data_IF_731232773086
#
_entry.id   IF_731232773086
#
_cell.length_a   1.000
_cell.length_b   1.000
_cell.length_c   1.000
_cell.angle_alpha   90.00
_cell.angle_beta   90.00
_cell.angle_gamma   90.00
#
_symmetry.space_group_name_H-M   'P 1'
#
loop_
_entity.id
_entity.type
_entity.pdbx_description
1 polymer ?
#
# COMPACT_ATOMS: atom_id res chain seq x y z
N UNK A 1 -16.29 27.61 -30.86
CA UNK A 1 -16.07 26.42 -32.14
C UNK A 1 -14.85 25.71 -31.03
N UNK A 2 -15.52 24.80 -30.58
CA UNK A 2 -14.59 23.96 -29.88
C UNK A 2 -13.66 22.63 -30.43
N UNK A 3 -12.12 23.86 -30.32
CA UNK A 3 -10.87 23.34 -30.89
C UNK A 3 -10.75 21.77 -30.67
N UNK A 4 -11.21 21.03 -31.75
CA UNK A 4 -11.35 19.81 -32.30
C UNK A 4 -10.27 19.03 -32.54
N UNK A 5 -8.92 19.24 -32.65
CA UNK A 5 -8.03 18.68 -33.05
C UNK A 5 -6.36 18.81 -32.37
N UNK A 6 -6.81 18.39 -31.23
CA UNK A 6 -5.56 18.13 -30.10
C UNK A 6 -5.86 16.51 -30.26
N UNK A 7 -4.07 16.08 -30.54
CA UNK A 7 -4.42 14.46 -30.14
C UNK A 7 -4.08 14.21 -28.97
N UNK A 8 -5.02 13.69 -28.39
CA UNK A 8 -4.91 13.19 -26.41
C UNK A 8 -3.97 12.09 -26.89
N UNK A 9 -3.12 12.25 -26.62
CA UNK A 9 -1.96 11.01 -25.74
C UNK A 9 -2.10 10.92 -24.41
N UNK A 10 -2.33 9.47 -24.07
CA UNK A 10 -2.57 8.92 -22.82
C UNK A 10 -0.84 7.83 -22.68
N UNK A 11 -0.58 8.56 -21.67
CA UNK A 11 0.58 7.26 -20.92
C UNK A 11 -0.56 6.47 -20.04
N UNK A 12 -0.57 5.34 -20.22
CA UNK A 12 -0.87 3.83 -19.43
C UNK A 12 0.32 3.59 -19.14
N UNK A 13 0.33 2.95 -17.46
CA UNK A 13 1.48 2.42 -16.76
C UNK A 13 0.58 1.06 -16.03
N UNK A 14 0.93 0.07 -16.00
CA UNK A 14 0.55 -1.28 -15.81
C UNK A 14 1.58 -1.84 -14.52
N UNK A 15 1.80 -2.08 -13.44
CA UNK A 15 3.01 -3.25 -12.73
C UNK A 15 2.06 -4.45 -12.62
N UNK A 16 3.14 -4.88 -13.53
CA UNK A 16 2.98 -6.42 -13.95
C UNK A 16 2.91 -7.57 -13.06
N UNK A 17 3.63 -7.30 -11.36
CA UNK A 17 3.27 -8.24 -10.16
C UNK A 17 1.51 -7.76 -9.55
N UNK A 18 1.26 -6.66 -9.45
CA UNK A 18 -0.12 -6.31 -8.52
C UNK A 18 -1.13 -6.21 -9.62
N UNK A 19 -0.88 -5.76 -10.61
CA UNK A 19 -1.63 -5.76 -11.66
C UNK A 19 -2.61 -4.44 -11.93
N UNK A 20 -1.77 -3.99 -11.06
CA UNK A 20 -2.66 -2.30 -11.26
C UNK A 20 -1.87 -1.41 -12.06
N UNK A 21 -2.88 -0.99 -12.54
CA UNK A 21 -2.92 0.13 -13.83
C UNK A 21 -3.29 1.47 -13.78
N UNK A 22 -2.54 2.54 -14.32
CA UNK A 22 -3.34 4.38 -13.83
C UNK A 22 -2.98 4.63 -15.53
N UNK A 23 -3.84 5.28 -15.75
CA UNK A 23 -4.05 6.20 -16.85
C UNK A 23 -4.32 7.41 -16.68
N UNK A 24 -3.46 8.27 -17.44
CA UNK A 24 -3.04 9.86 -17.71
C UNK A 24 -2.78 10.58 -18.88
N UNK A 25 -3.73 11.49 -18.88
CA UNK A 25 -3.78 12.53 -20.51
C UNK A 25 -2.37 13.24 -20.71
N UNK A 26 -1.35 13.09 -21.41
CA UNK A 26 -0.28 13.87 -21.07
C UNK A 26 -0.04 15.37 -22.04
N UNK A 27 0.78 16.08 -21.98
CA UNK A 27 1.12 17.34 -22.62
C UNK A 27 1.19 16.86 -24.24
N UNK A 28 1.19 17.35 -25.42
CA UNK A 28 0.90 16.85 -26.07
C UNK A 28 2.83 16.50 -26.72
N UNK A 29 3.60 17.87 -26.21
CA UNK A 29 5.06 17.58 -25.98
C UNK A 29 5.59 16.28 -25.81
N UNK A 30 5.29 16.07 -24.68
CA UNK A 30 5.98 15.10 -23.94
C UNK A 30 5.36 13.30 -24.73
N UNK A 31 4.77 13.57 -25.64
CA UNK A 31 4.39 12.24 -25.76
C UNK A 31 5.92 11.75 -27.06
N UNK A 32 6.96 12.68 -27.01
CA UNK A 32 8.07 12.50 -27.64
C UNK A 32 9.36 12.41 -26.68
N UNK A 33 9.13 12.38 -25.68
CA UNK A 33 10.36 12.53 -24.60
C UNK A 33 10.57 10.76 -24.16
N UNK A 34 11.82 10.63 -23.73
CA UNK A 34 12.28 9.15 -23.00
C UNK A 34 11.12 8.55 -22.61
N UNK A 35 11.32 7.57 -22.00
CA UNK A 35 10.50 6.94 -21.12
C UNK A 35 10.46 7.23 -19.44
N UNK A 36 12.30 7.38 -19.37
CA UNK A 36 12.74 7.44 -18.23
C UNK A 36 11.91 9.22 -17.80
N UNK A 37 11.87 10.15 -18.77
CA UNK A 37 11.62 11.20 -18.28
C UNK A 37 9.68 11.58 -18.56
N UNK A 38 9.13 10.55 -18.57
CA UNK A 38 7.74 10.13 -18.70
C UNK A 38 7.70 9.36 -17.19
N UNK A 39 8.39 8.86 -17.34
CA UNK A 39 8.31 7.94 -15.48
C UNK A 39 8.59 8.70 -14.42
N UNK A 40 9.51 9.78 -14.60
CA UNK A 40 10.04 10.80 -13.63
C UNK A 40 9.00 12.19 -13.37
N UNK A 41 8.46 12.17 -14.36
CA UNK A 41 6.91 13.77 -14.72
C UNK A 41 5.99 13.00 -14.15
N UNK A 42 5.80 11.86 -14.80
CA UNK A 42 4.08 11.27 -14.29
C UNK A 42 3.83 9.75 -13.41
N UNK A 43 4.44 9.63 -12.93
CA UNK A 43 5.02 8.41 -12.37
C UNK A 43 6.02 8.69 -10.53
N UNK A 44 6.77 9.38 -10.60
CA UNK A 44 7.63 9.72 -9.63
C UNK A 44 7.58 10.80 -8.79
N UNK A 45 6.84 12.18 -9.44
CA UNK A 45 6.50 13.42 -9.10
C UNK A 45 5.67 14.01 -9.92
N UNK A 46 4.36 13.29 -10.01
CA UNK A 46 3.36 13.64 -10.91
C UNK A 46 2.48 14.69 -9.85
N UNK A 47 2.03 16.00 -11.31
CA UNK A 47 1.31 17.34 -10.41
C UNK A 47 -0.12 17.20 -10.10
N UNK A 48 -0.09 15.94 -9.37
CA UNK A 48 -1.79 15.14 -8.61
C UNK A 48 -2.74 16.10 -8.45
N UNK A 49 -2.65 17.10 -8.17
CA UNK A 49 -3.73 18.47 -8.22
C UNK A 49 -4.12 19.25 -8.91
N UNK A 50 -3.05 19.02 -10.04
CA UNK A 50 -3.14 19.84 -11.57
C UNK A 50 -3.78 18.66 -12.98
N UNK A 51 -3.35 17.71 -12.29
CA UNK A 51 -3.69 16.50 -13.10
C UNK A 51 -5.35 16.19 -12.61
N UNK A 52 -5.79 16.32 -11.52
CA UNK A 52 -6.93 15.74 -11.17
C UNK A 52 -8.05 17.13 -11.46
N UNK A 53 -7.69 18.44 -11.33
CA UNK A 53 -8.57 19.50 -11.50
C UNK A 53 -8.57 19.89 -13.07
N UNK A 54 -7.84 19.52 -13.94
CA UNK A 54 -7.32 19.57 -15.57
C UNK A 54 -8.18 18.33 -15.99
N UNK A 55 -8.76 17.51 -15.37
CA UNK A 55 -9.29 16.26 -15.43
C UNK A 55 -8.47 15.70 -16.51
N UNK A 56 -7.19 15.60 -15.98
CA UNK A 56 -5.70 14.40 -16.79
C UNK A 56 -5.81 12.94 -16.31
N UNK A 57 -6.23 12.59 -14.85
CA UNK A 57 -6.41 11.50 -14.25
C UNK A 57 -7.37 11.63 -13.66
N UNK A 58 -8.02 10.64 -13.45
CA UNK A 58 -9.58 10.09 -12.96
C UNK A 58 -8.56 9.59 -10.95
N UNK A 59 -9.71 10.20 -10.27
CA UNK A 59 -9.07 9.82 -8.65
C UNK A 59 -9.03 8.26 -8.80
N UNK A 60 -10.04 7.19 -9.64
CA UNK A 60 -9.17 5.86 -9.39
C UNK A 60 -7.86 5.70 -9.78
N UNK A 61 -7.49 6.51 -10.69
CA UNK A 61 -5.97 6.45 -11.64
C UNK A 61 -4.98 6.96 -10.67
N UNK A 62 -5.46 7.83 -10.36
CA UNK A 62 -4.52 8.50 -8.99
C UNK A 62 -4.28 7.75 -8.29
N UNK A 63 -5.24 6.80 -7.50
CA UNK A 63 -4.86 6.08 -6.64
C UNK A 63 -4.05 5.37 -6.81
N UNK A 64 -4.42 4.62 -8.33
CA UNK A 64 -3.35 3.11 -8.58
C UNK A 64 -1.90 3.87 -8.85
N UNK A 65 -1.98 5.02 -9.95
CA UNK A 65 -0.62 5.94 -9.85
C UNK A 65 0.31 5.79 -8.60
N UNK A 66 -0.57 6.73 -7.23
CA UNK A 66 0.22 6.74 -6.14
C UNK A 66 0.90 5.21 -5.71
N UNK A 67 0.40 4.13 -5.62
CA UNK A 67 0.59 2.48 -5.09
C UNK A 67 1.68 2.34 -6.41
N UNK A 68 1.69 2.10 -7.35
CA UNK A 68 2.77 2.39 -8.22
C UNK A 68 3.99 2.58 -8.00
N UNK A 69 3.76 4.09 -7.51
CA UNK A 69 5.05 4.62 -7.18
C UNK A 69 6.08 4.18 -6.24
N UNK A 70 5.70 3.67 -5.34
CA UNK A 70 5.44 3.24 -4.18
C UNK A 70 6.20 1.90 -3.92
N UNK A 71 5.41 1.14 -4.90
CA UNK A 71 6.51 -0.19 -5.44
C UNK A 71 7.34 -0.45 -6.30
N UNK A 72 7.56 0.71 -7.41
CA UNK A 72 8.48 0.96 -8.43
C UNK A 72 9.97 1.71 -7.97
N UNK A 73 9.66 2.89 -7.02
CA UNK A 73 10.81 3.65 -6.37
C UNK A 73 11.23 3.33 -5.35
N UNK A 74 12.65 3.55 -4.98
CA UNK A 74 13.49 3.45 -3.68
C UNK A 74 12.89 4.57 -2.95
N UNK A 75 12.62 4.41 -1.69
CA UNK A 75 12.91 6.00 -0.75
C UNK A 75 13.79 5.63 0.17
N UNK A 76 13.98 7.21 0.46
CA UNK A 76 15.09 7.46 1.67
C UNK A 76 14.06 7.44 2.86
N UNK A 77 15.01 7.71 4.11
CA UNK A 77 13.92 7.89 5.39
C UNK A 77 12.99 8.95 5.80
N UNK A 78 13.11 9.84 4.77
CA UNK A 78 12.52 10.73 5.04
C UNK A 78 10.91 11.11 3.81
N UNK A 79 10.86 9.68 2.97
CA UNK A 79 9.81 9.00 1.79
C UNK A 79 9.82 9.72 1.12
N UNK A 80 10.89 10.39 0.40
CA UNK A 80 11.17 10.79 -0.80
C UNK A 80 11.65 9.81 -1.46
N UNK A 81 10.99 9.85 -3.11
CA UNK A 81 11.39 9.03 -4.23
C UNK A 81 12.95 9.04 -4.85
N UNK A 82 12.82 8.08 -4.87
CA UNK A 82 14.87 8.22 -5.59
C UNK A 82 14.91 7.37 -7.09
N UNK A 83 15.46 6.63 -7.10
CA UNK A 83 15.95 5.61 -8.53
C UNK A 83 14.85 4.57 -8.41
N UNK A 84 13.95 3.73 -9.32
CA UNK A 84 13.72 2.84 -9.29
C UNK A 84 14.60 1.69 -8.71
N UNK A 85 13.22 0.31 -8.22
CA UNK A 85 14.20 -0.84 -7.79
C UNK A 85 15.41 -1.15 -8.54
N UNK A 86 16.44 -1.80 -8.18
CA UNK A 86 17.42 -2.45 -9.25
C UNK A 86 16.88 -3.81 -9.67
N UNK A 87 16.94 -4.06 -10.81
CA UNK A 87 16.36 -4.71 -11.49
C UNK A 87 14.85 -4.87 -12.01
N UNK A 88 14.23 -3.42 -12.04
CA UNK A 88 12.77 -3.29 -12.85
C UNK A 88 13.36 -2.67 -14.24
N UNK A 89 12.47 -3.50 -14.80
CA UNK A 89 12.34 -3.57 -16.22
C UNK A 89 10.90 -2.85 -17.07
N UNK A 90 11.34 -1.75 -17.71
CA UNK A 90 10.66 -0.71 -18.25
C UNK A 90 9.83 -1.64 -19.84
N UNK A 91 8.97 -1.64 -20.08
CA UNK A 91 8.57 -2.64 -21.19
C UNK A 91 7.51 -1.95 -22.01
N UNK A 92 7.43 -2.36 -23.02
CA UNK A 92 6.22 -1.39 -24.43
C UNK A 92 5.64 -3.25 -24.59
N UNK A 93 4.73 -3.40 -24.74
CA UNK A 93 4.30 -4.90 -24.76
C UNK A 93 5.49 -5.84 -24.48
N UNK A 94 5.81 -6.91 -25.39
CA UNK A 94 6.89 -7.66 -25.17
C UNK A 94 8.34 -6.96 -25.20
N UNK A 95 8.15 -5.69 -25.47
CA UNK A 95 9.89 -5.17 -25.76
C UNK A 95 10.28 -4.93 -24.45
N UNK A 96 11.40 -4.74 -24.20
CA UNK A 96 12.29 -3.72 -22.89
C UNK A 96 12.62 -2.70 -23.81
N UNK A 97 12.25 -1.94 -23.24
CA UNK A 97 12.72 -0.63 -23.40
C UNK A 97 14.21 -0.07 -23.14
N UNK A 98 15.29 -0.05 -23.73
CA UNK A 98 16.73 0.39 -23.48
C UNK A 98 16.48 1.75 -23.07
N UNK A 99 17.44 2.36 -22.04
CA UNK A 99 17.70 3.86 -21.79
C UNK A 99 17.66 4.90 -22.80
N UNK A 100 16.84 6.10 -22.61
CA UNK A 100 17.08 7.14 -24.12
C UNK A 100 15.97 6.49 -24.96
N UNK A 101 15.16 5.60 -24.81
CA UNK A 101 14.23 5.13 -25.76
C UNK A 101 13.03 5.80 -25.67
N UNK A 102 12.49 6.70 -27.41
CA UNK A 102 11.04 6.99 -27.04
C UNK A 102 9.98 6.35 -27.22
N UNK A 103 9.24 5.84 -26.46
CA UNK A 103 8.16 5.13 -26.28
C UNK A 103 7.38 5.01 -27.72
N UNK A 104 7.00 3.84 -28.17
CA UNK A 104 6.29 3.89 -29.00
C UNK A 104 4.75 4.82 -28.99
N UNK A 105 4.24 5.53 -29.86
CA UNK A 105 2.59 5.33 -29.83
C UNK A 105 1.64 4.57 -30.73
N UNK A 106 1.01 3.73 -29.83
CA UNK A 106 0.02 2.56 -30.21
C UNK A 106 -1.46 3.10 -30.22
N UNK A 107 -1.96 3.12 -30.99
CA UNK A 107 -4.01 3.35 -30.88
C UNK A 107 -4.35 2.16 -29.34
N UNK A 108 -4.94 3.15 -28.54
CA UNK A 108 -6.18 2.83 -27.22
C UNK A 108 -7.72 3.29 -27.74
N UNK A 109 -8.37 2.32 -27.66
CA UNK A 109 -9.47 2.60 -27.63
C UNK A 109 -10.34 2.85 -26.45
N UNK A 110 -11.44 4.08 -26.44
CA UNK A 110 -11.51 4.14 -25.09
C UNK A 110 -13.36 4.45 -25.24
N UNK A 111 -14.12 3.06 -25.59
CA UNK A 111 -15.45 3.38 -26.07
C UNK A 111 -15.69 2.70 -27.44
N UNK A 112 -16.24 4.14 -28.20
CA UNK A 112 -15.94 4.98 -29.38
C UNK A 112 -14.91 5.80 -30.03
N UNK A 113 -14.01 5.89 -29.01
CA UNK A 113 -12.83 7.41 -29.44
C UNK A 113 -11.66 6.41 -29.61
N UNK A 114 -11.08 6.68 -30.65
CA UNK A 114 -9.14 6.51 -31.06
C UNK A 114 -8.75 7.39 -30.56
N UNK A 115 -8.00 7.29 -29.28
CA UNK A 115 -7.11 7.78 -28.64
C UNK A 115 -5.45 7.32 -29.33
N UNK A 116 -4.29 8.13 -28.85
CA UNK A 116 -3.22 8.10 -28.71
C UNK A 116 -2.63 7.47 -27.30
N UNK A 117 -1.92 5.87 -27.51
CA UNK A 117 -1.55 5.44 -25.98
C UNK A 117 -0.27 5.13 -25.72
N UNK A 118 0.40 5.30 -25.20
CA UNK A 118 1.63 5.51 -24.98
C UNK A 118 1.53 4.25 -23.56
N UNK A 119 1.63 2.94 -23.92
CA UNK A 119 1.66 2.01 -22.98
C UNK A 119 2.76 0.91 -22.48
N UNK A 120 3.61 1.67 -20.74
CA UNK A 120 4.34 0.89 -20.45
C UNK A 120 3.81 0.10 -19.17
N UNK A 121 4.57 -1.23 -19.21
CA UNK A 121 5.23 -1.95 -18.20
C UNK A 121 5.49 -1.95 -17.73
N UNK A 122 5.75 -2.08 -16.01
CA UNK A 122 6.92 -2.38 -14.93
C UNK A 122 7.37 -3.17 -14.58
N UNK A 123 7.87 -4.00 -15.23
CA UNK A 123 8.28 -5.76 -15.01
C UNK A 123 9.20 -5.43 -13.78
N UNK A 124 8.88 -6.12 -12.35
CA UNK A 124 9.44 -5.91 -11.19
C UNK A 124 9.56 -7.60 -10.50
N UNK A 125 9.25 -8.44 -11.75
CA UNK A 125 9.25 -9.73 -10.75
C UNK A 125 11.15 -10.19 -10.40
N UNK A 126 11.82 -9.90 -11.12
CA UNK A 126 13.53 -10.28 -10.49
C UNK A 126 13.97 -9.05 -9.48
N UNK A 127 12.43 -7.64 -9.01
CA UNK A 127 13.44 -7.15 -8.06
C UNK A 127 13.16 -7.62 -6.42
N UNK A 128 14.87 -7.67 -6.06
CA UNK A 128 15.06 -8.01 -4.83
C UNK A 128 14.35 -6.78 -3.92
N UNK A 129 13.33 -7.18 -2.87
CA UNK A 129 13.08 -6.22 -2.27
C UNK A 129 13.84 -5.32 -0.86
N UNK A 130 15.14 -5.24 -0.99
CA UNK A 130 15.33 -4.24 -0.02
C UNK A 130 15.15 -2.98 -0.08
N UNK A 131 13.63 -3.31 0.85
CA UNK A 131 13.04 -2.05 0.77
C UNK A 131 13.23 -1.23 2.58
N UNK A 132 13.53 0.57 2.40
CA UNK A 132 13.80 1.00 3.58
C UNK A 132 12.50 1.01 4.24
N UNK A 133 11.99 0.54 4.82
CA UNK A 133 10.75 0.05 5.91
C UNK A 133 10.45 1.29 6.45
N UNK A 134 11.04 2.21 6.81
CA UNK A 134 11.00 3.53 7.61
C UNK A 134 10.42 4.53 6.77
N UNK A 135 11.45 4.50 5.42
CA UNK A 135 10.99 5.59 4.56
C UNK A 135 9.70 5.59 3.45
N UNK A 136 9.42 4.09 3.38
CA UNK A 136 8.26 3.23 3.17
C UNK A 136 7.05 4.11 3.91
N UNK A 137 6.99 3.31 5.36
CA UNK A 137 5.80 3.85 5.73
C UNK A 137 5.62 5.17 6.01
N UNK A 138 6.69 5.86 6.46
CA UNK A 138 6.44 7.56 6.40
C UNK A 138 5.96 8.16 5.56
N UNK A 139 6.05 7.80 3.83
CA UNK A 139 5.89 8.46 2.72
C UNK A 139 4.04 7.96 2.61
N UNK A 140 4.13 6.40 2.78
CA UNK A 140 2.23 6.26 2.93
C UNK A 140 1.32 6.73 3.97
N UNK A 141 2.16 7.00 5.05
CA UNK A 141 1.32 7.77 6.22
C UNK A 141 0.99 9.40 5.57
N UNK A 142 2.11 9.77 5.21
CA UNK A 142 1.71 11.78 4.68
C UNK A 142 1.08 11.44 3.72
N UNK A 143 0.62 10.77 2.72
CA UNK A 143 -0.38 10.80 1.79
C UNK A 143 -1.86 10.99 2.61
N UNK A 144 -2.45 10.57 3.21
CA UNK A 144 -3.30 10.49 3.78
C UNK A 144 -3.62 10.54 5.67
N UNK A 145 -2.26 11.19 5.47
CA UNK A 145 -2.22 11.63 7.27
C UNK A 145 -3.63 12.03 8.03
N UNK A 146 -4.24 12.92 7.58
CA UNK A 146 -5.65 13.78 8.09
C UNK A 146 -6.69 12.49 8.14
N UNK A 147 -6.58 11.73 7.19
CA UNK A 147 -7.80 10.47 7.40
C UNK A 147 -7.03 9.70 8.76
N UNK A 148 -5.70 9.47 8.64
CA UNK A 148 -5.46 8.37 9.66
C UNK A 148 -5.31 9.21 11.12
N UNK A 149 -5.53 10.39 11.46
CA UNK A 149 -5.45 11.51 12.66
C UNK A 149 -6.67 11.34 13.05
N UNK A 150 -7.67 11.16 11.74
CA UNK A 150 -9.15 11.63 12.04
C UNK A 150 -9.51 10.35 12.52
N UNK A 151 -9.51 8.72 12.10
CA UNK A 151 -9.21 7.75 12.55
C UNK A 151 -9.29 7.68 13.84
N UNK A 152 -7.69 7.61 14.44
CA UNK A 152 -7.32 7.44 15.05
C UNK A 152 -8.39 8.48 16.56
N UNK A 153 -8.54 9.58 16.21
CA UNK A 153 -9.14 10.51 16.79
C UNK A 153 -10.56 9.91 17.18
N UNK A 154 -11.25 9.51 16.39
CA UNK A 154 -12.90 8.96 16.13
C UNK A 154 -12.69 7.77 16.78
N UNK A 155 -11.21 6.20 17.19
CA UNK A 155 -11.54 5.18 18.00
C UNK A 155 -11.74 5.97 19.10
N UNK A 156 -11.28 6.69 20.16
CA UNK A 156 -10.43 7.56 20.85
C UNK A 156 -12.18 8.02 21.48
N UNK A 157 -12.79 8.79 20.92
CA UNK A 157 -13.71 9.83 20.96
C UNK A 157 -15.39 8.82 21.16
N UNK A 158 -15.46 7.47 21.16
CA UNK A 158 -16.42 6.58 21.27
C UNK A 158 -16.51 6.20 22.62
N UNK A 159 -15.38 6.15 23.47
CA UNK A 159 -15.29 5.76 24.87
C UNK A 159 -15.07 6.51 25.89
N UNK A 160 -14.60 8.04 25.42
CA UNK A 160 -14.49 9.31 26.39
C UNK A 160 -14.86 10.50 25.67
N UNK A 161 -14.55 11.64 26.66
CA UNK A 161 -14.95 12.95 26.54
C UNK A 161 -13.88 13.65 25.43
N UNK A 162 -14.09 14.66 24.67
CA UNK A 162 -13.47 15.23 23.98
C UNK A 162 -11.64 15.69 24.58
N UNK A 163 -12.38 16.10 25.66
CA UNK A 163 -11.10 16.78 26.54
C UNK A 163 -10.14 15.82 26.71
N UNK A 164 -10.82 14.42 27.48
CA UNK A 164 -10.19 13.18 27.45
C UNK A 164 -9.12 12.47 26.52
N UNK A 165 -9.98 13.04 25.25
CA UNK A 165 -9.30 12.36 24.00
C UNK A 165 -8.21 13.19 23.84
N UNK A 166 -8.06 14.17 23.54
CA UNK A 166 -6.84 15.32 23.52
C UNK A 166 -5.98 15.18 24.60
N UNK A 167 -5.81 14.38 26.17
CA UNK A 167 -4.92 14.36 26.69
C UNK A 167 -4.47 13.08 26.47
N UNK A 168 -5.55 12.01 25.66
CA UNK A 168 -4.89 10.41 25.33
C UNK A 168 -4.28 10.75 24.03
N UNK A 169 -4.38 11.98 23.19
CA UNK A 169 -3.55 12.18 22.30
C UNK A 169 -2.56 12.50 22.22
N UNK A 170 -1.74 13.16 23.07
CA UNK A 170 -0.78 13.56 23.96
C UNK A 170 0.34 12.32 24.09
N UNK A 171 -0.20 11.00 24.35
CA UNK A 171 0.51 9.91 24.27
C UNK A 171 1.42 10.11 26.10
N UNK A 172 1.31 11.23 26.22
CA UNK A 172 2.38 11.21 27.96
C UNK A 172 2.44 10.30 28.79
N UNK A 173 1.61 9.54 28.90
CA UNK A 173 1.77 8.74 29.88
C UNK A 173 1.43 7.17 29.51
N UNK A 174 1.90 5.73 29.86
CA UNK A 174 1.89 4.69 29.60
C UNK A 174 0.32 3.89 29.62
N UNK A 175 -0.26 4.66 30.61
CA UNK A 175 -2.44 4.50 30.69
C UNK A 175 -2.80 5.15 29.33
N UNK A 176 -2.56 6.76 28.90
CA UNK A 176 -2.82 7.15 27.34
C UNK A 176 -2.38 6.21 26.57
N UNK A 177 -1.11 5.96 26.31
CA UNK A 177 -0.48 5.03 25.75
C UNK A 177 -1.45 3.70 25.30
N UNK A 178 -1.89 3.02 26.63
CA UNK A 178 -2.60 1.40 26.75
C UNK A 178 -4.06 1.80 26.11
N UNK A 179 -4.37 2.88 26.65
CA UNK A 179 -5.90 3.54 26.16
C UNK A 179 -6.21 3.80 24.59
N UNK A 180 -5.33 4.49 23.98
CA UNK A 180 -5.28 4.80 22.50
C UNK A 180 -5.12 2.83 21.64
N UNK A 181 -4.00 2.44 22.49
CA UNK A 181 -3.69 1.45 21.31
C UNK A 181 -5.22 0.55 21.82
N UNK A 182 -5.22 0.29 22.83
CA UNK A 182 -7.14 -0.33 22.89
C UNK A 182 -8.06 -0.02 22.16
N UNK A 183 -8.57 1.47 22.30
CA UNK A 183 -9.64 2.30 21.30
C UNK A 183 -9.39 1.83 19.69
N UNK A 184 -7.82 2.06 19.32
CA UNK A 184 -7.84 1.93 17.84
C UNK A 184 -7.95 0.48 17.73
N UNK A 185 -7.32 -0.45 18.30
CA UNK A 185 -7.66 -2.09 18.11
C UNK A 185 -9.28 -2.55 18.13
N UNK A 186 -9.48 -1.81 19.06
CA UNK A 186 -10.95 -2.33 19.19
C UNK A 186 -11.95 -1.48 17.95
N UNK A 187 -11.62 -0.43 17.55
CA UNK A 187 -12.19 -0.12 15.96
C UNK A 187 -11.84 -1.04 15.25
N UNK A 188 -10.74 -1.84 14.50
CA UNK A 188 -9.96 -2.25 13.50
C UNK A 188 -11.21 -3.52 13.93
N UNK A 189 -10.85 -4.10 14.79
CA UNK A 189 -11.42 -5.48 15.71
C UNK A 189 -13.31 -5.47 15.28
N UNK A 190 -14.18 -4.77 15.18
CA UNK A 190 -14.86 -3.74 14.91
C UNK A 190 -15.60 -3.80 13.25
N UNK A 191 -14.80 -3.19 12.72
CA UNK A 191 -14.62 -3.78 11.40
C UNK A 191 -15.18 -5.24 10.48
N UNK A 192 -15.33 -5.17 9.44
CA UNK A 192 -16.18 -6.46 8.98
C UNK A 192 -14.65 -7.49 8.71
N UNK A 193 -14.69 -8.72 8.99
CA UNK A 193 -14.19 -9.77 8.57
C UNK A 193 -14.27 -10.11 7.33
N UNK A 194 -13.21 -9.69 6.18
CA UNK A 194 -14.42 -9.87 4.72
C UNK A 194 -12.96 -10.12 4.15
N UNK A 195 -13.42 -10.59 2.71
CA UNK A 195 -12.46 -10.63 1.14
C UNK A 195 -13.22 -10.06 0.13
N UNK A 196 -14.30 -9.86 0.56
CA UNK A 196 -15.22 -9.14 -1.10
C UNK A 196 -14.61 -8.19 -1.59
N UNK A 197 -14.03 -7.53 -1.10
CA UNK A 197 -13.15 -6.08 -1.12
C UNK A 197 -12.06 -6.45 -2.51
N UNK A 198 -11.70 -8.08 -2.68
CA UNK A 198 -10.75 -7.84 -3.52
C UNK A 198 -11.38 -8.83 -4.79
N UNK A 199 -12.69 -8.61 -5.15
CA UNK A 199 -13.62 -9.10 -5.71
C UNK A 199 -14.66 -7.88 -6.82
N UNK A 200 -14.88 -6.75 -5.58
CA UNK A 200 -15.01 -5.39 -6.13
C UNK A 200 -14.09 -4.19 -6.17
N UNK A 201 -14.51 -2.96 -6.29
CA UNK A 201 -14.18 -1.66 -6.44
C UNK A 201 -12.65 -1.89 -7.21
N UNK A 202 -11.09 -1.46 -6.39
CA UNK A 202 -10.35 -1.65 -6.98
C UNK A 202 -9.47 -3.21 -7.23
N UNK A 203 -10.63 -4.05 -6.74
CA UNK A 203 -10.08 -5.43 -7.15
C UNK A 203 -8.74 -6.17 -6.83
N UNK A 204 -8.24 -4.99 -5.57
CA UNK A 204 -6.79 -5.48 -5.09
C UNK A 204 -6.67 -7.07 -4.37
N UNK A 205 -6.25 -7.60 -4.74
CA UNK A 205 -5.55 -8.87 -4.67
C UNK A 205 -5.40 -9.47 -2.89
N UNK A 206 -4.49 -8.23 -2.32
CA UNK A 206 -4.26 -7.95 -0.82
C UNK A 206 -3.92 -6.80 -0.69
N UNK A 207 -4.92 -6.15 0.30
CA UNK A 207 -3.86 -4.49 1.13
C UNK A 207 -3.17 -4.56 1.78
N UNK A 208 -2.21 -3.59 1.42
CA UNK A 208 -1.32 -3.40 2.51
C UNK A 208 -1.87 -2.41 3.96
N UNK A 209 -1.41 -2.18 5.18
CA UNK A 209 -1.90 -1.86 6.19
C UNK A 209 -2.70 -0.54 6.03
N UNK A 210 -2.01 0.55 5.70
CA UNK A 210 -2.88 1.59 5.31
C UNK A 210 -3.92 1.81 4.22
N UNK A 211 -3.95 0.64 2.84
CA UNK A 211 -5.09 0.60 2.57
C UNK A 211 -6.29 0.01 3.20
N UNK A 212 -5.89 -1.03 4.33
CA UNK A 212 -6.84 -1.22 4.71
C UNK A 212 -7.35 -0.41 6.01
N UNK A 213 -6.95 0.69 6.48
CA UNK A 213 -7.05 1.59 7.36
C UNK A 213 -8.41 2.52 6.52
N UNK A 214 -8.03 2.55 4.95
CA UNK A 214 -9.02 3.49 4.29
C UNK A 214 -9.98 2.84 4.06
N UNK A 215 -10.15 1.73 3.84
CA UNK A 215 -10.94 0.60 3.44
C UNK A 215 -12.00 0.61 4.81
N UNK A 216 -12.00 0.26 5.99
CA UNK A 216 -12.10 0.71 7.48
C UNK A 216 -13.04 1.49 7.12
N UNK A 217 -12.33 2.63 6.96
CA UNK A 217 -12.85 3.98 7.40
C UNK A 217 -14.39 4.11 6.21
N UNK A 218 -13.62 3.56 4.56
CA UNK A 218 -15.45 3.45 3.63
C UNK A 218 -16.33 2.55 3.93
N UNK A 219 -16.50 2.31 5.39
CA UNK A 219 -17.47 1.02 5.87
C UNK A 219 -16.72 -0.08 5.22
N UNK A 220 -15.43 -0.72 4.59
CA UNK A 220 -15.29 -2.25 4.47
C UNK A 220 -14.70 -2.62 5.34
N UNK A 221 -13.72 -3.52 5.98
CA UNK A 221 -12.96 -4.62 6.67
C UNK A 221 -11.70 -5.32 6.02
N UNK A 222 -11.20 -6.07 6.61
CA UNK A 222 -10.06 -6.96 5.86
C UNK A 222 -10.05 -8.28 6.38
N UNK A 223 -9.26 -9.17 6.42
CA UNK A 223 -8.44 -10.70 6.10
C UNK A 223 -7.68 -10.18 7.85
N UNK A 224 -7.79 -11.30 8.34
CA UNK A 224 -6.67 -11.30 9.53
C UNK A 224 -5.16 -10.76 9.38
N UNK A 225 -4.82 -10.42 8.06
CA UNK A 225 -3.34 -10.29 8.06
C UNK A 225 -3.09 -8.86 7.49
N UNK A 226 -4.47 -8.45 6.94
CA UNK A 226 -4.99 -7.24 6.59
C UNK A 226 -4.88 -6.14 7.57
N UNK A 227 -6.43 -6.76 8.58
CA UNK A 227 -6.22 -6.03 9.84
C UNK A 227 -5.26 -5.67 11.23
N UNK A 228 -4.54 -6.87 10.68
CA UNK A 228 -3.26 -7.05 11.92
C UNK A 228 -2.04 -5.89 11.04
N UNK A 229 -2.32 -5.78 9.55
CA UNK A 229 -1.01 -4.64 9.17
C UNK A 229 -1.88 -3.26 9.05
N UNK A 230 -3.32 -3.32 9.43
CA UNK A 230 -3.74 -1.50 9.60
C UNK A 230 -2.93 -1.38 10.97
N UNK A 231 -3.35 -1.80 11.82
CA UNK A 231 -3.16 -1.40 13.41
C UNK A 231 -1.34 -1.23 13.07
N UNK A 232 -0.82 -2.50 13.17
CA UNK A 232 0.58 -2.26 13.15
C UNK A 232 1.17 -0.53 12.54
N UNK A 233 0.64 -0.54 11.31
CA UNK A 233 0.69 0.74 10.43
C UNK A 233 0.19 1.92 11.14
N UNK A 234 -1.16 2.28 12.16
CA UNK A 234 -1.01 3.02 12.60
C UNK A 234 -0.36 3.42 13.96
N UNK A 235 0.21 2.30 14.56
CA UNK A 235 1.22 2.32 15.73
C UNK A 235 1.95 2.07 15.98
N UNK A 236 2.94 2.00 14.64
CA UNK A 236 4.81 2.27 14.16
C UNK A 236 4.49 3.99 13.98
N UNK A 237 3.48 4.23 13.24
CA UNK A 237 3.66 5.88 13.24
C UNK A 237 3.69 6.49 14.62
N UNK A 238 3.04 5.95 15.26
CA UNK A 238 2.74 6.80 16.55
C UNK A 238 4.19 6.02 17.78
N UNK A 239 5.13 5.33 17.43
CA UNK A 239 6.17 5.25 17.74
C UNK A 239 5.84 3.50 19.39
N UNK A 240 4.92 3.56 18.45
CA UNK A 240 4.87 1.90 19.42
C UNK A 240 5.58 0.82 19.12
N UNK A 241 6.68 0.15 19.91
CA UNK A 241 7.07 -1.42 19.43
C UNK A 241 6.05 -2.22 19.61
N UNK A 242 6.10 -2.84 18.66
CA UNK A 242 5.54 -4.23 18.55
C UNK A 242 6.15 -5.24 17.30
N UNK A 243 5.79 -6.61 17.85
CA UNK A 243 6.37 -7.87 16.76
C UNK A 243 4.97 -8.89 16.47
N UNK A 244 5.28 -8.86 15.18
CA UNK A 244 4.29 -10.23 15.11
C UNK A 244 3.85 -11.38 15.68
N UNK A 245 2.98 -11.78 15.83
CA UNK A 245 2.92 -13.19 15.99
C UNK A 245 2.20 -14.03 15.30
N UNK A 246 2.24 -15.26 14.98
CA UNK A 246 2.16 -15.75 13.93
C UNK A 246 1.93 -17.42 14.69
N UNK A 247 0.34 -17.58 14.69
CA UNK A 247 -0.01 -18.84 14.95
C UNK A 247 -1.17 -20.07 14.15
N UNK A 248 -1.60 -20.66 14.47
CA UNK A 248 -2.25 -21.48 13.75
C UNK A 248 -2.71 -22.46 14.29
N UNK A 249 -3.85 -23.18 14.08
CA UNK A 249 -4.31 -24.83 15.20
C UNK A 249 -3.84 -25.69 15.07
N UNK A 250 -3.08 -25.42 13.47
CA UNK A 250 -1.78 -26.85 13.16
C UNK A 250 -0.18 -26.23 13.34
N UNK A 251 -0.03 -24.91 14.04
CA UNK A 251 1.20 -24.80 14.33
C UNK A 251 1.68 -25.66 16.07
N UNK A 252 2.16 -26.89 15.37
CA UNK A 252 2.16 -27.83 16.40
C UNK A 252 3.86 -27.34 16.60
N UNK A 253 4.66 -26.86 15.95
CA UNK A 253 6.34 -26.57 16.17
C UNK A 253 6.71 -25.29 16.17
N UNK A 254 7.70 -24.96 16.90
CA UNK A 254 8.34 -23.56 16.63
C UNK A 254 8.04 -22.99 15.60
N UNK A 255 8.20 -21.96 14.72
CA UNK A 255 8.60 -21.11 13.36
C UNK A 255 10.04 -21.84 13.09
N UNK A 256 10.35 -22.34 11.57
CA UNK A 256 11.20 -22.73 10.96
C UNK A 256 12.14 -21.83 10.83
N UNK A 257 12.61 -20.96 11.45
CA UNK A 257 13.46 -19.55 11.13
C UNK A 257 14.77 -19.96 10.38
N UNK A 258 15.69 -20.79 10.62
CA UNK A 258 16.78 -21.66 9.44
C UNK A 258 15.97 -21.91 8.07
N UNK A 259 15.34 -22.91 7.97
CA UNK A 259 14.98 -23.56 6.85
C UNK A 259 14.03 -22.17 6.06
N UNK A 260 13.57 -21.14 6.54
CA UNK A 260 12.83 -20.04 6.08
C UNK A 260 13.75 -19.13 5.38
N UNK A 261 14.63 -19.05 6.15
CA UNK A 261 16.33 -18.30 5.67
C UNK A 261 16.61 -18.72 4.19
N UNK A 262 16.74 -19.80 4.41
CA UNK A 262 17.14 -20.74 3.49
C UNK A 262 16.12 -20.96 2.13
N UNK A 263 15.01 -20.13 2.19
CA UNK A 263 13.91 -20.16 0.81
C UNK A 263 15.19 -18.61 0.32
N UNK A 264 15.22 -17.75 1.06
CA UNK A 264 15.64 -16.14 0.95
C UNK A 264 17.16 -15.86 0.14
N UNK A 265 17.91 -17.31 0.34
CA UNK A 265 19.35 -17.57 0.05
C UNK A 265 19.32 -18.18 -0.95
N UNK A 266 18.69 -19.23 -1.14
CA UNK A 266 18.80 -20.50 -2.31
C UNK A 266 17.62 -20.22 -3.15
N UNK A 267 16.27 -19.63 -3.20
CA UNK A 267 15.29 -19.58 -4.00
C UNK A 267 14.52 -20.60 -4.55
N UNK A 268 15.13 -21.31 -3.27
CA UNK A 268 14.36 -23.02 -3.81
C UNK A 268 12.82 -23.30 -2.74
N UNK A 269 11.63 -23.00 -3.89
CA UNK A 269 10.44 -22.88 -2.98
C UNK A 269 9.65 -23.79 -2.83
N UNK A 270 10.44 -25.14 -3.62
CA UNK A 270 9.67 -26.90 -3.41
C UNK A 270 9.15 -27.03 -1.79
N UNK A 271 9.90 -26.79 -0.68
CA UNK A 271 10.03 -27.31 0.87
C UNK A 271 8.80 -25.42 1.59
N UNK A 272 8.61 -24.37 0.60
CA UNK A 272 8.33 -23.09 1.46
C UNK A 272 6.67 -23.65 1.59
N UNK A 273 5.57 -24.50 0.54
CA UNK A 273 4.47 -24.93 1.01
C UNK A 273 4.44 -25.80 2.29
N UNK A 274 5.35 -26.80 2.67
CA UNK A 274 5.66 -27.37 3.44
C UNK A 274 5.73 -26.66 4.94
N UNK A 275 6.62 -25.92 5.22
CA UNK A 275 6.66 -24.90 6.52
C UNK A 275 5.84 -23.78 6.56
N UNK A 276 5.69 -22.93 5.54
CA UNK A 276 4.39 -21.71 5.36
C UNK A 276 3.03 -22.32 5.91
N UNK A 277 2.45 -23.62 5.64
CA UNK A 277 1.47 -24.08 6.09
C UNK A 277 0.83 -23.86 7.23
N UNK A 278 1.64 -23.67 8.72
CA UNK A 278 1.37 -23.47 9.91
C UNK A 278 1.41 -21.67 10.30
N UNK A 279 1.28 -20.80 9.04
CA UNK A 279 0.44 -19.97 9.46
C UNK A 279 -0.98 -19.63 8.98
N UNK A 280 -1.49 -19.56 9.71
CA UNK A 280 -3.05 -19.47 9.64
C UNK A 280 -3.74 -18.14 10.17
N UNK A 281 -3.29 -17.82 11.30
CA UNK A 281 -3.55 -16.59 11.72
C UNK A 281 -2.12 -15.39 12.33
N UNK A 282 -2.84 -14.23 12.43
CA UNK A 282 -1.55 -13.25 12.78
C UNK A 282 -2.28 -12.15 13.94
N UNK A 283 -1.57 -12.03 14.83
CA UNK A 283 -1.59 -10.76 16.07
C UNK A 283 -0.47 -10.58 16.30
N UNK A 284 -0.53 -9.24 17.23
CA UNK A 284 0.17 -8.23 17.75
C UNK A 284 1.14 -8.46 18.87
N UNK A 285 2.39 -8.58 19.29
CA UNK A 285 2.60 -8.61 20.70
C UNK A 285 3.30 -7.11 20.81
N UNK A 286 2.97 -6.26 21.59
CA UNK A 286 3.21 -5.26 22.40
C UNK A 286 4.04 -4.88 23.35
N UNK A 287 5.12 -3.73 23.24
CA UNK A 287 6.10 -3.76 24.11
C UNK A 287 5.68 -2.44 24.71
N UNK A 288 4.69 -2.15 25.62
CA UNK A 288 4.78 -0.72 26.59
C UNK A 288 4.96 -0.54 28.03
N UNK A 289 5.88 0.09 28.27
CA UNK A 289 6.28 0.75 29.13
C UNK A 289 6.91 -0.68 30.27
N UNK A 290 7.17 -1.49 29.80
CA UNK A 290 7.61 -2.74 30.62
C UNK A 290 6.93 -4.21 30.87
N UNK A 291 5.71 -3.58 29.97
CA UNK A 291 4.79 -4.64 30.07
C UNK A 291 4.33 -5.54 28.64
N UNK A 292 4.31 -6.90 28.66
CA UNK A 292 4.22 -7.70 27.46
C UNK A 292 2.41 -7.11 26.75
N UNK A 293 1.91 -6.87 25.51
CA UNK A 293 0.48 -6.84 25.60
C UNK A 293 -0.05 -7.49 24.19
N UNK A 294 -0.29 -8.76 24.33
CA UNK A 294 -1.00 -9.45 22.95
C UNK A 294 -2.34 -9.15 22.64
N UNK A 295 -2.31 -8.26 21.22
CA UNK A 295 -3.58 -7.80 20.74
C UNK A 295 -4.18 -8.46 19.16
N UNK A 296 -5.18 -9.23 19.15
CA UNK A 296 -5.84 -9.70 18.09
C UNK A 296 -7.05 -8.78 17.82
N UNK A 297 -6.74 -8.06 17.49
CA UNK A 297 -8.03 -7.19 16.41
C UNK A 297 -8.53 -7.48 14.86
N UNK A 298 -8.30 -8.55 14.81
CA UNK A 298 -8.93 -9.59 13.69
C UNK A 298 -10.52 -9.68 13.44
N UNK A 299 -11.15 -10.44 14.81
CA UNK A 299 -12.37 -10.53 14.35
C UNK A 299 -12.68 -11.72 13.34
N UNK A 300 -13.81 -11.72 13.10
CA UNK A 300 -14.53 -13.00 12.52
C UNK A 300 -14.81 -13.97 13.27
N UNK A 301 -13.84 -15.27 13.59
CA UNK A 301 -14.42 -16.09 14.54
C UNK A 301 -13.71 -15.97 16.38
N UNK A 302 -12.79 -14.93 16.13
CA UNK A 302 -11.78 -14.60 17.09
C UNK A 302 -12.46 -13.71 17.92
N UNK A 303 -12.48 -13.36 19.08
CA UNK A 303 -13.30 -12.51 20.05
C UNK A 303 -11.78 -11.45 20.12
N UNK A 304 -12.38 -10.07 20.42
CA UNK A 304 -11.13 -9.17 21.03
C UNK A 304 -10.32 -9.95 22.06
N UNK A 305 -9.39 -9.60 21.57
CA UNK A 305 -8.08 -10.03 22.83
C UNK A 305 -7.19 -9.40 22.93
N UNK A 306 -7.17 -8.69 23.99
CA UNK A 306 -6.48 -7.56 24.70
C UNK A 306 -5.56 -7.71 26.27
#
# INVERSE_FOLDING_TARGET
>A
MTDTNKLNYILQITDSVTTRTCAVRLNPEDASIPWESLLERYLKSPPFEELLEGQRITPESARSLSAIQDLAYVSDDDGQLHDLFAGTIVKQGNRTLAAGTVPEVGVGHTSEIEVAVIDLTLDRWNVGYDRNLIGFKKRRWAKDEPAFWGFIRSAIERDHSPLDTDSILELDSAKDRLTLLRSISKRIWEADFESYSRFTGQKLIFKSGDETVLNIIAGGGGICSEKVQALKFLTDSLGYESEYLLAGPNAKNPIPEEKLRELLTTFEFNFSKRYMRYWEHLALLYHLDGSDIVVDATNGNIPFIF
#
